data_IF_386967006055
#
_entry.id   IF_386967006055
#
_cell.length_a   1.000
_cell.length_b   1.000
_cell.length_c   1.000
_cell.angle_alpha   90.00
_cell.angle_beta   90.00
_cell.angle_gamma   90.00
#
_symmetry.space_group_name_H-M   'P 1'
#
loop_
_entity.id
_entity.type
_entity.pdbx_description
1 polymer ?
#
# COMPACT_ATOMS: atom_id res chain seq x y z
N UNK A 1 15.02 58.86 27.68
CA UNK A 1 13.96 58.04 27.32
C UNK A 1 14.09 57.38 25.91
N UNK A 2 14.13 55.96 26.31
CA UNK A 2 14.57 54.80 25.52
C UNK A 2 12.87 54.20 25.49
N UNK A 3 12.76 54.30 23.96
CA UNK A 3 11.30 53.70 23.13
C UNK A 3 11.53 52.53 23.07
N UNK A 4 11.34 51.46 23.73
CA UNK A 4 10.46 50.54 23.22
C UNK A 4 9.96 49.98 22.60
N UNK A 5 9.98 49.86 21.02
CA UNK A 5 8.42 49.41 20.48
C UNK A 5 8.60 47.65 20.40
N UNK A 6 7.42 46.98 20.60
CA UNK A 6 6.81 46.07 20.43
C UNK A 6 7.49 45.14 19.75
N UNK A 7 7.61 44.11 20.04
CA UNK A 7 8.08 42.71 19.33
C UNK A 7 6.98 41.75 19.75
N UNK A 8 5.71 41.73 18.85
CA UNK A 8 4.67 40.69 18.57
C UNK A 8 3.88 40.73 18.20
N UNK A 9 3.63 40.57 16.41
CA UNK A 9 2.61 40.70 15.31
C UNK A 9 2.63 39.83 14.15
N UNK A 10 4.19 39.20 14.39
CA UNK A 10 4.23 38.85 13.27
C UNK A 10 4.10 37.54 12.98
N UNK A 11 3.87 35.95 14.17
CA UNK A 11 3.36 34.71 14.13
C UNK A 11 1.93 34.15 13.86
N UNK A 12 1.25 35.14 14.55
CA UNK A 12 0.01 35.07 14.09
C UNK A 12 -0.69 35.07 13.28
N UNK A 13 -0.02 36.14 12.11
CA UNK A 13 -0.68 36.70 10.66
C UNK A 13 -0.01 35.72 9.57
N UNK A 14 1.67 35.35 10.08
CA UNK A 14 1.81 34.29 9.26
C UNK A 14 0.98 32.82 9.23
N UNK A 15 0.16 32.47 10.40
CA UNK A 15 -0.30 31.43 10.55
C UNK A 15 -1.54 31.33 10.03
N UNK A 16 -2.12 32.41 10.31
CA UNK A 16 -3.57 32.98 9.53
C UNK A 16 -3.36 32.58 7.92
N UNK A 17 -2.88 32.70 7.43
CA UNK A 17 -1.74 33.20 5.83
C UNK A 17 -1.52 31.44 5.26
N UNK A 18 -1.04 31.17 5.83
CA UNK A 18 -0.38 29.77 5.78
C UNK A 18 -2.02 28.75 6.12
N UNK A 19 -2.68 28.53 6.98
CA UNK A 19 -4.02 27.91 6.96
C UNK A 19 -5.03 28.13 6.11
N UNK A 20 -4.95 29.23 5.52
CA UNK A 20 -5.74 29.56 4.54
C UNK A 20 -5.25 29.16 3.03
N UNK A 21 -3.99 29.35 2.98
CA UNK A 21 -3.78 28.67 1.47
C UNK A 21 -3.54 27.17 1.81
N UNK A 22 -3.54 25.98 2.85
CA UNK A 22 -3.60 24.75 2.82
C UNK A 22 -5.41 24.46 2.44
N UNK A 23 -6.80 25.62 3.33
CA UNK A 23 -8.13 25.38 2.48
C UNK A 23 -8.19 25.76 1.32
N UNK A 24 -7.31 26.24 0.60
CA UNK A 24 -7.53 26.12 -1.13
C UNK A 24 -7.14 25.56 -1.64
N UNK A 25 -6.07 24.93 -0.92
CA UNK A 25 -5.40 23.96 -1.32
C UNK A 25 -6.31 22.29 -0.93
N UNK A 26 -6.45 22.44 -0.47
CA UNK A 26 -7.62 21.29 -0.03
C UNK A 26 -8.79 21.45 -1.11
N UNK A 27 -9.70 22.45 -1.37
CA UNK A 27 -10.46 22.58 -2.14
C UNK A 27 -10.13 22.62 -3.43
N UNK A 28 -9.07 22.82 -3.99
CA UNK A 28 -8.65 22.28 -5.17
C UNK A 28 -8.14 20.82 -5.26
N UNK A 29 -7.65 20.26 -4.64
CA UNK A 29 -7.55 18.58 -4.15
C UNK A 29 -8.96 18.05 -4.42
N UNK A 30 -10.05 18.51 -3.66
CA UNK A 30 -11.21 17.98 -3.55
C UNK A 30 -12.13 17.70 -4.83
N UNK A 31 -11.97 19.29 -5.54
CA UNK A 31 -12.87 19.37 -6.96
C UNK A 31 -11.71 18.53 -8.04
N UNK A 32 -10.38 18.26 -7.74
CA UNK A 32 -10.25 17.24 -8.63
C UNK A 32 -10.58 16.23 -8.91
N UNK A 33 -10.95 15.24 -7.73
CA UNK A 33 -11.68 14.30 -7.03
C UNK A 33 -10.76 13.40 -6.57
N UNK A 34 -9.47 14.26 -6.15
CA UNK A 34 -8.72 13.29 -5.17
C UNK A 34 -8.88 12.36 -4.48
N UNK A 35 -8.24 11.32 -4.41
CA UNK A 35 -9.01 10.44 -2.94
C UNK A 35 -8.39 11.30 -0.96
N UNK A 36 -9.27 10.76 -0.41
CA UNK A 36 -9.09 11.49 0.73
C UNK A 36 -7.72 11.29 1.87
N UNK A 37 -6.98 9.79 1.14
CA UNK A 37 -5.46 9.78 1.74
C UNK A 37 -4.80 10.67 0.88
N UNK A 38 -4.96 10.68 -0.45
CA UNK A 38 -3.98 11.51 -1.21
C UNK A 38 -4.15 13.54 -0.92
N UNK A 39 -5.61 13.61 -0.19
CA UNK A 39 -5.67 15.00 -0.14
C UNK A 39 -4.63 15.57 1.09
N UNK A 40 -4.97 14.27 2.12
CA UNK A 40 -4.38 14.37 3.49
C UNK A 40 -2.49 13.79 3.21
N UNK A 41 -2.33 14.17 2.42
CA UNK A 41 -0.69 13.08 1.89
C UNK A 41 -0.10 14.69 1.42
N UNK A 42 -0.71 15.49 0.48
CA UNK A 42 -0.83 16.30 -0.05
C UNK A 42 -0.42 17.45 0.62
N UNK A 43 -1.65 18.19 1.18
CA UNK A 43 -1.80 18.88 2.55
C UNK A 43 -0.39 18.85 2.88
N UNK A 44 -0.08 17.60 3.62
CA UNK A 44 1.24 17.20 4.70
C UNK A 44 2.48 17.72 4.32
N UNK A 45 2.37 17.56 2.95
CA UNK A 45 3.60 18.13 2.15
C UNK A 45 3.88 19.36 2.07
N UNK A 46 2.95 19.86 1.76
CA UNK A 46 2.43 21.52 1.53
C UNK A 46 2.82 22.24 2.56
N UNK A 47 2.01 21.63 4.04
CA UNK A 47 2.46 22.31 5.33
C UNK A 47 3.57 22.16 5.72
N UNK A 48 4.24 21.19 5.17
CA UNK A 48 5.75 21.23 6.18
C UNK A 48 6.72 22.51 4.90
N UNK A 49 6.42 22.39 3.64
CA UNK A 49 6.92 23.42 2.74
C UNK A 49 6.12 24.51 3.53
N UNK A 50 5.30 25.32 3.54
CA UNK A 50 5.18 26.42 4.03
C UNK A 50 5.68 26.18 5.34
N UNK A 51 5.78 25.77 6.56
CA UNK A 51 6.34 25.80 7.43
C UNK A 51 7.79 26.00 8.12
N UNK A 52 8.52 25.94 6.63
CA UNK A 52 9.97 25.94 6.66
C UNK A 52 10.36 27.04 5.23
N UNK A 53 9.42 27.33 4.54
CA UNK A 53 9.60 28.74 3.53
C UNK A 53 8.38 29.17 3.15
N UNK A 54 8.24 30.51 3.20
CA UNK A 54 7.14 31.52 3.66
C UNK A 54 6.78 31.88 1.89
N UNK A 55 7.81 31.72 0.78
CA UNK A 55 7.43 32.14 -0.71
C UNK A 55 7.76 31.20 -1.22
N UNK A 56 7.44 30.61 -2.19
CA UNK A 56 7.65 29.62 -2.87
C UNK A 56 8.17 30.40 -4.25
N UNK A 57 9.88 29.53 -4.06
CA UNK A 57 10.44 30.28 -5.24
C UNK A 57 11.11 29.46 -5.99
N UNK A 58 11.82 28.97 -6.89
CA UNK A 58 12.76 28.04 -7.61
C UNK A 58 14.06 27.29 -6.21
N UNK A 59 14.30 28.47 -6.12
CA UNK A 59 15.69 28.48 -5.19
C UNK A 59 14.63 27.39 -3.37
N UNK A 60 13.69 28.00 -2.88
CA UNK A 60 13.30 27.06 -2.21
C UNK A 60 12.76 26.35 -2.15
N UNK A 61 12.07 25.80 -2.88
CA UNK A 61 11.84 24.56 -3.55
C UNK A 61 13.20 23.43 -3.88
N UNK A 62 13.88 24.24 -4.08
CA UNK A 62 15.41 23.33 -4.56
C UNK A 62 16.06 22.83 -3.04
N UNK A 63 16.22 23.82 -1.86
CA UNK A 63 16.31 23.75 -0.75
C UNK A 63 15.53 22.56 -0.27
N UNK A 64 14.44 23.07 -0.30
CA UNK A 64 13.23 22.01 0.71
C UNK A 64 13.80 20.20 -0.48
N UNK A 65 13.90 20.22 -1.31
CA UNK A 65 14.51 19.35 -2.36
C UNK A 65 15.31 18.56 -1.91
N UNK A 66 16.64 19.39 -1.55
CA UNK A 66 17.50 19.04 -0.84
C UNK A 66 17.70 18.40 0.71
N UNK A 67 16.75 19.21 1.40
CA UNK A 67 16.29 17.98 2.79
C UNK A 67 15.73 17.39 2.27
N UNK A 68 14.56 17.35 2.02
CA UNK A 68 13.75 15.88 1.68
C UNK A 68 15.18 14.86 1.47
N UNK A 69 16.25 15.20 0.59
CA UNK A 69 16.77 14.08 0.50
C UNK A 69 17.61 13.43 1.32
N UNK A 70 18.05 14.24 2.58
CA UNK A 70 18.93 13.68 3.45
C UNK A 70 18.27 13.21 4.38
N UNK A 71 16.79 13.80 4.88
CA UNK A 71 16.01 13.25 5.92
C UNK A 71 14.85 11.91 5.32
N UNK A 72 15.11 11.63 4.00
CA UNK A 72 13.89 10.59 3.67
C UNK A 72 14.36 9.73 2.76
N UNK A 73 13.46 8.84 2.49
CA UNK A 73 13.57 7.93 1.68
C UNK A 73 13.32 8.28 -0.11
N UNK A 74 13.77 7.57 -0.75
CA UNK A 74 13.35 8.41 -1.94
C UNK A 74 11.92 8.06 -2.73
N UNK A 75 11.53 7.50 -2.41
CA UNK A 75 9.64 7.38 -2.75
C UNK A 75 9.22 8.16 -1.76
N UNK A 76 8.89 8.50 -0.39
CA UNK A 76 8.72 9.64 0.16
C UNK A 76 9.25 11.11 -0.54
N UNK A 77 10.31 11.33 -0.90
CA UNK A 77 10.77 12.40 -1.47
C UNK A 77 10.27 12.74 -2.75
N UNK A 78 9.84 11.73 -3.68
CA UNK A 78 8.70 12.07 -4.83
C UNK A 78 7.75 11.79 -4.58
N UNK A 79 7.15 11.67 -3.56
CA UNK A 79 5.77 11.96 -3.05
C UNK A 79 5.28 12.97 -2.75
N UNK A 80 6.37 14.02 -2.39
CA UNK A 80 6.10 15.08 -1.41
C UNK A 80 6.35 16.21 -2.67
N UNK A 81 7.82 15.60 -3.50
CA UNK A 81 7.50 16.03 -4.76
C UNK A 81 6.53 16.60 -5.71
N UNK A 82 5.56 15.43 -5.69
CA UNK A 82 4.57 15.34 -6.82
C UNK A 82 3.50 16.10 -6.08
N UNK A 83 3.00 15.91 -4.65
CA UNK A 83 2.35 17.20 -3.75
C UNK A 83 2.90 18.44 -4.19
N UNK A 84 3.74 18.92 -3.68
CA UNK A 84 4.46 20.03 -4.22
C UNK A 84 4.05 20.76 -5.80
N UNK A 85 4.34 20.17 -6.50
CA UNK A 85 4.06 20.18 -7.81
C UNK A 85 2.81 20.48 -8.47
N UNK A 86 1.92 19.65 -7.54
CA UNK A 86 0.57 19.89 -7.67
C UNK A 86 0.38 21.27 -7.14
N UNK A 87 0.94 21.18 -6.03
CA UNK A 87 0.13 22.98 -4.84
C UNK A 87 0.92 24.30 -6.14
N UNK A 88 2.20 23.96 -6.86
CA UNK A 88 2.31 24.84 -7.85
C UNK A 88 1.23 25.05 -9.22
N UNK A 89 0.92 23.97 -9.62
CA UNK A 89 -0.14 23.83 -10.52
C UNK A 89 -1.49 24.78 -10.07
N UNK A 90 -1.89 24.75 -8.46
CA UNK A 90 -3.46 25.02 -7.99
C UNK A 90 -3.09 26.77 -7.67
N UNK A 91 -1.76 26.89 -7.92
CA UNK A 91 -1.59 28.56 -8.08
C UNK A 91 -1.12 29.20 -8.91
N UNK A 92 -0.60 28.33 -10.17
CA UNK A 92 -1.06 28.59 -11.37
C UNK A 92 0.67 28.87 -11.97
N UNK A 93 1.84 28.28 -10.91
CA UNK A 93 3.01 28.63 -11.34
C UNK A 93 3.86 27.80 -11.94
N UNK A 94 3.16 27.27 -12.75
CA UNK A 94 3.61 26.47 -14.03
C UNK A 94 5.04 26.07 -14.15
N UNK A 95 5.88 27.33 -13.98
CA UNK A 95 7.01 27.48 -14.69
C UNK A 95 8.18 27.02 -13.37
N UNK A 96 7.46 26.08 -12.39
CA UNK A 96 8.24 26.02 -11.29
C UNK A 96 8.46 24.37 -11.01
N UNK A 97 8.04 23.43 -11.73
CA UNK A 97 7.98 22.18 -11.34
C UNK A 97 9.48 21.76 -10.74
N UNK A 98 9.74 20.93 -9.97
CA UNK A 98 10.40 19.86 -9.64
C UNK A 98 10.72 18.67 -10.08
N UNK A 99 11.52 18.37 -10.71
CA UNK A 99 12.07 16.83 -11.20
C UNK A 99 12.18 15.80 -9.76
N UNK A 100 11.73 14.82 -10.12
CA UNK A 100 11.68 13.60 -9.33
C UNK A 100 13.12 13.16 -9.18
N UNK A 101 13.26 12.78 -8.46
CA UNK A 101 14.56 11.69 -8.17
C UNK A 101 14.42 10.48 -9.03
N UNK A 102 15.06 10.23 -10.03
CA UNK A 102 15.51 8.91 -10.38
C UNK A 102 15.77 7.80 -9.16
N UNK A 103 14.87 6.18 -8.93
CA UNK A 103 15.35 5.60 -8.07
C UNK A 103 15.61 4.21 -9.11
N UNK A 104 16.64 3.77 -8.99
CA UNK A 104 16.46 2.61 -9.47
C UNK A 104 15.77 1.49 -8.57
N UNK A 105 14.62 0.81 -9.25
CA UNK A 105 14.07 -0.08 -8.90
C UNK A 105 14.98 -1.76 -8.60
N UNK A 106 14.60 -1.96 -7.39
CA UNK A 106 15.43 -3.06 -6.58
C UNK A 106 14.69 -4.31 -7.83
N UNK A 107 15.95 -5.30 -8.21
CA UNK A 107 15.64 -6.18 -8.89
C UNK A 107 15.22 -7.30 -8.30
N UNK A 108 14.53 -7.52 -7.51
CA UNK A 108 14.53 -8.56 -6.42
C UNK A 108 13.33 -8.08 -5.15
N UNK A 109 12.62 -9.21 -4.81
CA UNK A 109 11.77 -9.51 -3.86
C UNK A 109 12.30 -9.38 -2.63
N UNK A 110 11.94 -8.50 -1.97
CA UNK A 110 12.72 -8.74 -0.17
C UNK A 110 11.35 -9.41 0.47
N UNK A 111 11.41 -9.99 1.71
CA UNK A 111 10.71 -10.29 2.23
C UNK A 111 9.55 -11.03 2.15
N UNK A 112 9.95 -11.96 1.34
CA UNK A 112 8.25 -12.78 0.89
C UNK A 112 8.21 -14.03 2.10
N UNK A 113 7.33 -14.39 2.72
CA UNK A 113 6.98 -15.35 3.36
C UNK A 113 7.24 -16.39 2.35
N UNK A 114 8.00 -17.38 3.22
CA UNK A 114 8.41 -19.01 2.87
C UNK A 114 7.06 -19.41 3.00
N UNK A 115 7.38 -20.50 2.25
CA UNK A 115 6.10 -22.41 1.84
C UNK A 115 5.78 -22.80 3.95
N UNK A 116 7.38 -22.75 4.06
CA UNK A 116 7.40 -23.23 5.88
C UNK A 116 6.92 -22.19 6.54
N UNK A 117 7.31 -21.05 6.84
CA UNK A 117 6.57 -20.15 7.76
C UNK A 117 5.24 -19.37 7.77
N UNK A 118 4.69 -20.04 6.25
CA UNK A 118 3.42 -19.81 5.95
C UNK A 118 2.36 -21.15 6.62
N UNK A 119 3.02 -21.93 6.23
CA UNK A 119 2.48 -23.39 6.87
C UNK A 119 2.77 -23.32 8.54
N UNK A 120 3.51 -22.79 8.78
CA UNK A 120 4.18 -22.75 10.81
C UNK A 120 2.63 -21.70 11.01
N UNK A 121 2.72 -20.66 10.26
CA UNK A 121 1.54 -19.54 10.60
C UNK A 121 0.19 -20.10 10.88
N UNK A 122 -0.21 -20.64 9.74
CA UNK A 122 -1.66 -21.65 9.66
C UNK A 122 -1.78 -22.14 10.79
N UNK A 123 -0.80 -23.18 11.50
CA UNK A 123 -0.83 -24.11 12.29
C UNK A 123 -0.99 -23.26 13.16
N UNK A 124 -0.30 -22.33 13.85
CA UNK A 124 -0.64 -22.26 15.13
C UNK A 124 -1.53 -21.06 15.27
N UNK A 125 -2.23 -20.60 14.57
CA UNK A 125 -3.57 -19.70 14.41
C UNK A 125 -4.69 -20.97 14.46
N UNK A 126 -4.17 -21.98 13.88
CA UNK A 126 -5.56 -22.88 13.89
C UNK A 126 -5.41 -23.48 15.46
N UNK A 127 -4.33 -23.73 15.91
CA UNK A 127 -4.01 -24.33 17.28
C UNK A 127 -4.49 -23.42 18.20
N UNK A 128 -4.63 -22.10 18.44
CA UNK A 128 -4.99 -21.06 19.57
C UNK A 128 -6.51 -21.10 18.73
N UNK A 129 -7.18 -21.32 18.25
CA UNK A 129 -8.25 -20.78 17.91
C UNK A 129 -8.45 -19.31 16.86
N UNK A 130 -7.88 -19.07 16.53
CA UNK A 130 -7.72 -17.77 15.58
C UNK A 130 -8.33 -17.87 14.33
N UNK A 131 -9.22 -18.72 14.08
CA UNK A 131 -9.77 -18.89 12.42
C UNK A 131 -10.19 -17.95 11.81
N UNK A 132 -10.35 -16.83 12.29
CA UNK A 132 -10.40 -15.46 11.73
C UNK A 132 -9.25 -15.27 10.78
N UNK A 133 -7.81 -15.12 11.64
CA UNK A 133 -6.91 -14.71 10.77
C UNK A 133 -6.59 -15.66 10.37
N UNK A 134 -6.35 -17.12 10.68
CA UNK A 134 -6.54 -18.04 9.32
C UNK A 134 -7.03 -18.67 7.95
N UNK A 135 -8.34 -17.95 7.86
CA UNK A 135 -9.03 -17.09 6.84
C UNK A 135 -8.26 -16.24 6.24
N UNK A 136 -7.98 -14.71 7.00
CA UNK A 136 -7.29 -13.56 6.18
C UNK A 136 -5.99 -13.82 5.75
N UNK A 137 -5.04 -15.46 6.27
CA UNK A 137 -3.87 -15.14 5.70
C UNK A 137 -4.02 -16.02 4.40
N UNK A 138 -5.37 -16.48 4.58
CA UNK A 138 -5.44 -17.71 3.45
C UNK A 138 -5.53 -16.78 2.33
N UNK A 139 -7.28 -16.41 2.37
CA UNK A 139 -7.55 -15.28 1.50
C UNK A 139 -6.35 -14.55 0.65
N UNK A 140 -5.25 -13.82 1.27
CA UNK A 140 -4.16 -13.04 0.90
C UNK A 140 -3.76 -13.64 0.25
N UNK A 141 -2.84 -14.93 0.42
CA UNK A 141 -2.19 -16.23 0.07
C UNK A 141 -2.65 -16.47 -1.45
N UNK A 142 -4.03 -16.80 -1.32
CA UNK A 142 -4.58 -17.97 -2.35
C UNK A 142 -5.11 -16.89 -3.42
N UNK A 143 -5.45 -15.56 -3.38
CA UNK A 143 -5.81 -14.82 -4.19
C UNK A 143 -5.16 -13.76 -4.21
N UNK A 144 -4.30 -13.48 -3.99
CA UNK A 144 -3.38 -12.16 -3.97
C UNK A 144 -4.10 -10.93 -4.17
N UNK A 145 -5.53 -11.05 -3.05
CA UNK A 145 -5.69 -9.49 -2.56
C UNK A 145 -5.05 -8.37 -2.20
N UNK A 146 -5.50 -7.33 -2.09
CA UNK A 146 -4.27 -6.36 -1.75
C UNK A 146 -5.65 -6.44 -0.07
N UNK A 147 -4.93 -5.90 0.95
CA UNK A 147 -5.92 -5.66 2.59
C UNK A 147 -6.75 -5.16 2.56
N UNK A 148 -6.73 -3.63 1.73
CA UNK A 148 -7.78 -3.11 1.26
C UNK A 148 -9.58 -3.65 0.86
N UNK A 149 -8.49 -4.83 -0.20
CA UNK A 149 -10.07 -5.30 -0.48
C UNK A 149 -10.63 -6.56 -0.26
N UNK A 150 -9.26 -7.11 0.74
CA UNK A 150 -9.56 -8.45 1.27
C UNK A 150 -11.06 -7.88 2.90
N UNK A 151 -10.96 -6.77 3.42
CA UNK A 151 -11.53 -6.53 4.12
C UNK A 151 -13.15 -5.74 3.49
N UNK A 152 -13.30 -5.74 2.48
CA UNK A 152 -14.63 -5.89 2.11
C UNK A 152 -14.72 -7.10 1.08
N UNK A 153 -13.91 -8.19 1.11
CA UNK A 153 -15.07 -9.44 1.02
C UNK A 153 -16.05 -9.46 1.89
N UNK A 154 -17.47 -9.96 1.28
CA UNK A 154 -18.82 -10.44 1.80
C UNK A 154 -18.98 -12.10 1.63
N UNK A 155 -19.45 -12.54 2.57
CA UNK A 155 -20.12 -13.87 2.17
C UNK A 155 -20.72 -14.19 0.70
N UNK A 156 -21.50 -13.42 0.39
CA UNK A 156 -22.14 -13.36 -1.14
C UNK A 156 -20.93 -13.93 -2.18
N UNK A 157 -19.54 -12.79 -1.82
CA UNK A 157 -18.76 -13.11 -3.02
C UNK A 157 -18.17 -14.42 -2.79
N UNK A 158 -18.03 -15.15 -1.54
CA UNK A 158 -17.37 -16.50 -1.55
C UNK A 158 -18.34 -17.43 -1.65
N UNK A 159 -19.68 -17.33 -1.50
CA UNK A 159 -20.87 -17.73 -1.77
C UNK A 159 -20.87 -17.96 -3.86
N UNK A 160 -20.32 -17.06 -4.17
CA UNK A 160 -20.26 -16.97 -5.95
C UNK A 160 -19.40 -17.12 -6.40
N UNK A 161 -17.80 -17.16 -5.50
CA UNK A 161 -16.74 -17.79 -5.85
C UNK A 161 -15.94 -16.63 -6.45
N UNK A 162 -16.43 -15.27 -6.68
CA UNK A 162 -15.39 -14.12 -7.06
C UNK A 162 -15.90 -13.13 -6.41
N UNK A 163 -15.00 -11.77 -6.42
CA UNK A 163 -15.37 -10.35 -6.48
C UNK A 163 -14.83 -9.58 -7.24
N UNK A 164 -15.83 -8.53 -7.57
CA UNK A 164 -15.17 -7.56 -8.38
C UNK A 164 -14.76 -6.02 -8.08
N UNK A 165 -13.91 -5.91 -8.47
CA UNK A 165 -13.59 -4.09 -8.11
C UNK A 165 -13.46 -3.74 -8.92
N UNK A 166 -14.03 -2.31 -8.94
CA UNK A 166 -14.25 -1.26 -9.85
C UNK A 166 -12.67 -0.14 -9.48
N UNK A 167 -11.63 0.29 -10.54
CA UNK A 167 -10.88 1.07 -10.62
C UNK A 167 -11.43 2.52 -10.90
N UNK A 168 -10.15 3.58 -10.05
CA UNK A 168 -10.78 4.68 -10.57
C UNK A 168 -11.12 5.11 -12.56
N UNK A 169 -10.46 4.31 -12.87
CA UNK A 169 -10.57 4.54 -14.98
C UNK A 169 -11.82 3.77 -14.97
N UNK A 170 -12.82 3.82 -14.03
CA UNK A 170 -13.57 2.59 -14.95
C UNK A 170 -13.30 1.41 -14.97
N UNK A 171 -12.54 0.88 -14.86
CA UNK A 171 -11.96 -0.95 -14.97
C UNK A 171 -12.31 -1.64 -14.05
N UNK A 172 -13.10 -2.77 -14.73
CA UNK A 172 -13.63 -3.77 -13.99
C UNK A 172 -12.68 -5.14 -13.35
N UNK A 173 -12.08 -5.27 -12.47
CA UNK A 173 -11.25 -6.60 -12.28
C UNK A 173 -12.45 -7.60 -11.36
N UNK A 174 -12.11 -8.66 -11.58
CA UNK A 174 -12.40 -9.96 -11.09
C UNK A 174 -11.14 -10.57 -10.26
N UNK A 175 -11.54 -10.69 -8.76
CA UNK A 175 -10.91 -11.24 -7.72
C UNK A 175 -11.78 -12.87 -7.55
N UNK A 176 -10.86 -14.03 -8.23
CA UNK A 176 -11.43 -15.15 -7.95
C UNK A 176 -10.92 -16.05 -6.39
N UNK A 177 -12.12 -16.85 -6.09
CA UNK A 177 -11.82 -17.14 -5.16
C UNK A 177 -12.35 -18.96 -5.41
N UNK A 178 -10.47 -19.29 -5.18
CA UNK A 178 -10.65 -20.79 -5.52
C UNK A 178 -11.66 -21.55 -4.83
N UNK A 179 -12.14 -22.73 -5.35
CA UNK A 179 -13.11 -23.62 -4.80
C UNK A 179 -12.89 -24.16 -3.52
N UNK A 180 -11.74 -24.73 -3.36
CA UNK A 180 -11.46 -25.38 -1.84
C UNK A 180 -11.28 -24.14 -0.97
N UNK A 181 -10.83 -23.26 -1.44
CA UNK A 181 -11.09 -22.23 0.11
C UNK A 181 -12.18 -21.68 0.36
N UNK A 182 -13.10 -21.51 -0.56
CA UNK A 182 -14.34 -21.19 -0.65
C UNK A 182 -15.45 -22.58 0.51
N UNK A 183 -15.10 -23.59 -0.09
CA UNK A 183 -15.61 -24.85 0.70
C UNK A 183 -15.08 -24.89 2.36
N UNK A 184 -14.07 -24.60 2.36
CA UNK A 184 -13.30 -24.15 3.74
C UNK A 184 -14.17 -23.02 4.36
N UNK A 185 -14.07 -22.09 3.72
CA UNK A 185 -14.87 -20.47 4.36
C UNK A 185 -15.74 -20.63 4.59
N UNK A 186 -16.57 -21.31 3.80
CA UNK A 186 -18.23 -21.77 4.39
C UNK A 186 -18.75 -22.48 5.13
N UNK A 187 -17.84 -23.39 5.61
CA UNK A 187 -17.82 -24.62 6.62
C UNK A 187 -17.20 -23.58 7.37
N UNK A 188 -16.58 -22.60 8.16
CA UNK A 188 -16.79 -22.13 9.20
C UNK A 188 -17.32 -20.75 8.99
N UNK A 189 -17.79 -19.87 8.24
CA UNK A 189 -19.00 -19.27 8.42
C UNK A 189 -20.70 -19.69 8.84
N UNK A 190 -20.63 -20.59 8.41
CA UNK A 190 -22.09 -21.58 9.21
C UNK A 190 -21.49 -21.89 10.95
N UNK A 191 -20.03 -22.54 10.91
CA UNK A 191 -19.88 -22.71 12.70
C UNK A 191 -19.90 -21.21 13.35
N UNK A 192 -19.99 -20.39 12.89
CA UNK A 192 -19.94 -18.45 13.87
C UNK A 192 -21.14 -18.34 13.06
N UNK A 193 -22.43 -18.62 12.67
CA UNK A 193 -24.01 -18.05 12.48
C UNK A 193 -23.92 -17.16 11.20
N UNK A 194 -22.65 -16.94 10.63
CA UNK A 194 -22.56 -15.76 9.55
C UNK A 194 -23.09 -16.24 8.11
N UNK A 195 -24.18 -15.52 7.94
CA UNK A 195 -25.09 -16.39 6.49
C UNK A 195 -24.88 -15.33 5.39
N UNK A 196 -24.69 -14.11 5.52
CA UNK A 196 -24.63 -12.88 4.97
C UNK A 196 -23.80 -11.84 5.30
N UNK A 197 -23.34 -10.79 4.98
CA UNK A 197 -22.20 -9.42 4.90
C UNK A 197 -20.78 -9.96 4.93
N UNK A 198 -20.21 -8.31 5.77
CA UNK A 198 -18.88 -8.81 5.67
C UNK A 198 -17.94 -10.15 6.44
N UNK A 199 -17.00 -10.86 5.18
CA UNK A 199 -16.27 -12.07 5.65
C UNK A 199 -15.55 -11.60 7.28
N UNK A 200 -14.61 -10.54 7.55
CA UNK A 200 -14.03 -10.56 8.18
C UNK A 200 -14.04 -9.47 9.07
N UNK A 201 -14.70 -9.63 10.39
CA UNK A 201 -15.14 -8.68 11.57
C UNK A 201 -14.33 -8.80 12.84
N UNK A 202 -14.42 -7.44 13.06
CA UNK A 202 -13.41 -7.12 14.69
C UNK A 202 -14.43 -7.78 15.80
N UNK A 203 -14.24 -7.36 16.57
CA UNK A 203 -15.20 -7.90 18.12
C UNK A 203 -15.98 -7.03 18.31
N UNK A 204 -16.36 -5.85 17.84
CA UNK A 204 -17.52 -5.30 18.03
C UNK A 204 -18.63 -5.74 16.63
N UNK A 205 -18.54 -6.29 15.72
CA UNK A 205 -19.22 -6.10 14.56
C UNK A 205 -18.88 -5.78 13.57
N UNK A 206 -18.06 -4.89 13.27
CA UNK A 206 -17.36 -3.92 12.09
C UNK A 206 -16.75 -4.73 11.38
N UNK A 207 -16.23 -4.36 10.34
CA UNK A 207 -15.63 -4.51 9.10
C UNK A 207 -14.18 -4.18 9.71
N UNK A 208 -13.09 -5.77 10.06
CA UNK A 208 -11.84 -5.15 10.40
C UNK A 208 -11.45 -4.46 9.16
N UNK A 209 -10.27 -2.98 9.91
CA UNK A 209 -9.76 -2.37 9.31
C UNK A 209 -8.28 -2.96 8.61
N UNK A 210 -8.01 -2.44 7.35
CA UNK A 210 -6.70 -2.71 6.74
C UNK A 210 -5.27 -2.65 7.85
N UNK A 211 -5.74 -1.24 8.74
CA UNK A 211 -4.46 -1.30 10.25
C UNK A 211 -4.78 -2.22 10.99
N UNK A 212 -5.62 -2.82 11.51
CA UNK A 212 -6.36 -3.71 12.67
C UNK A 212 -5.51 -5.13 11.65
N UNK A 213 -5.89 -5.39 10.26
CA UNK A 213 -5.02 -6.66 10.04
C UNK A 213 -3.65 -6.82 10.69
N UNK A 214 -2.84 -5.33 10.20
CA UNK A 214 -1.74 -5.21 9.93
C UNK A 214 -0.83 -5.55 11.49
N UNK A 215 -1.82 -4.37 12.23
CA UNK A 215 -1.37 -4.44 13.66
C UNK A 215 -1.10 -6.04 14.18
N UNK A 216 -2.32 -6.94 14.23
CA UNK A 216 -2.85 -7.61 14.14
C UNK A 216 -1.57 -8.78 13.93
N UNK A 217 -1.21 -8.79 12.63
CA UNK A 217 0.12 -9.64 12.01
C UNK A 217 1.18 -9.66 12.28
N UNK A 218 1.22 -8.16 13.25
CA UNK A 218 2.57 -7.64 14.17
C UNK A 218 2.24 -8.47 15.04
N UNK A 219 1.85 -8.64 15.89
CA UNK A 219 1.34 -9.33 16.96
C UNK A 219 2.00 -10.88 17.17
N UNK A 220 1.29 -11.22 15.93
CA UNK A 220 1.03 -12.78 15.50
C UNK A 220 3.24 -13.05 15.87
N UNK A 221 4.13 -12.28 14.62
CA UNK A 221 5.23 -12.61 14.61
C UNK A 221 5.90 -12.42 15.79
N UNK A 222 5.62 -11.67 17.14
CA UNK A 222 6.02 -11.79 18.32
C UNK A 222 5.61 -13.04 19.27
N UNK A 223 4.24 -13.33 18.67
CA UNK A 223 3.59 -14.30 19.62
C UNK A 223 4.22 -15.61 18.82
N UNK A 224 4.41 -16.30 17.76
CA UNK A 224 5.00 -17.30 17.67
C UNK A 224 6.21 -17.27 16.79
N UNK A 225 7.22 -16.20 16.87
CA UNK A 225 8.64 -16.26 17.17
C UNK A 225 8.73 -16.30 15.09
N UNK A 226 8.27 -15.28 14.56
CA UNK A 226 8.04 -15.32 12.70
C UNK A 226 8.89 -13.92 12.65
N UNK A 227 9.62 -13.41 11.82
CA UNK A 227 10.19 -12.52 11.33
C UNK A 227 9.14 -11.67 11.02
N UNK A 228 8.62 -10.32 11.42
CA UNK A 228 7.72 -9.18 11.45
C UNK A 228 8.48 -8.64 10.16
N UNK A 229 9.71 -9.06 9.34
CA UNK A 229 10.06 -8.51 8.37
C UNK A 229 9.04 -9.30 7.18
N UNK A 230 8.74 -10.64 6.94
CA UNK A 230 8.02 -11.26 6.50
C UNK A 230 6.46 -11.45 6.14
N UNK A 231 6.10 -11.02 7.63
CA UNK A 231 4.23 -11.69 7.93
C UNK A 231 4.02 -10.01 7.99
N UNK A 232 3.51 -10.21 6.94
CA UNK A 232 2.90 -8.94 6.46
C UNK A 232 2.12 -8.60 5.07
N UNK A 233 0.69 -7.86 4.93
CA UNK A 233 -0.03 -8.22 3.85
C UNK A 233 0.16 -8.34 2.53
N UNK A 234 1.25 -7.21 1.99
CA UNK A 234 1.84 -7.75 0.59
C UNK A 234 3.02 -8.78 0.43
N UNK A 235 3.42 -9.28 1.60
CA UNK A 235 4.34 -10.96 1.11
C UNK A 235 3.50 -11.58 0.69
N UNK A 236 2.41 -12.49 1.50
CA UNK A 236 1.13 -13.10 0.96
C UNK A 236 1.10 -12.71 -0.19
N UNK A 237 0.74 -11.51 -0.73
CA UNK A 237 0.47 -11.58 -2.02
C UNK A 237 1.47 -11.70 -3.33
N UNK A 238 2.97 -11.65 -2.63
CA UNK A 238 4.03 -11.44 -3.27
C UNK A 238 4.55 -13.53 -3.53
N UNK A 239 3.77 -13.75 -2.46
CA UNK A 239 3.74 -15.42 -2.17
C UNK A 239 3.14 -16.24 -3.14
N UNK A 240 1.79 -15.35 -3.73
CA UNK A 240 0.56 -15.81 -4.65
C UNK A 240 0.88 -15.26 -5.94
N UNK A 241 1.70 -14.73 -6.17
CA UNK A 241 2.32 -14.00 -7.83
C UNK A 241 3.65 -14.88 -8.13
N UNK A 242 4.24 -15.00 -6.94
CA UNK A 242 5.40 -16.05 -7.32
C UNK A 242 5.04 -17.41 -7.90
N UNK A 243 4.65 -18.03 -6.92
CA UNK A 243 3.10 -19.74 -7.74
C UNK A 243 2.72 -19.72 -8.14
N UNK A 244 2.35 -18.24 -8.75
CA UNK A 244 1.38 -18.24 -9.86
C UNK A 244 2.41 -18.42 -10.90
N UNK A 245 3.37 -17.82 -11.26
CA UNK A 245 4.34 -17.29 -12.15
C UNK A 245 5.10 -18.94 -12.33
N UNK A 246 5.39 -19.45 -11.01
CA UNK A 246 5.75 -20.93 -11.05
C UNK A 246 5.15 -22.10 -11.56
N UNK A 247 4.17 -22.10 -11.75
CA UNK A 247 3.02 -22.61 -11.76
C UNK A 247 2.48 -22.55 -13.50
N UNK A 248 2.29 -21.24 -13.89
CA UNK A 248 1.58 -21.01 -14.84
C UNK A 248 2.48 -19.84 -16.22
N UNK A 249 3.45 -19.08 -15.77
CA UNK A 249 4.68 -18.25 -16.22
C UNK A 249 3.75 -17.44 -17.22
N UNK A 250 2.46 -16.85 -16.92
CA UNK A 250 1.74 -16.01 -17.60
C UNK A 250 1.92 -15.12 -17.06
N UNK A 251 2.87 -13.89 -17.19
CA UNK A 251 2.99 -12.33 -16.76
C UNK A 251 1.71 -11.69 -16.76
N UNK A 252 1.27 -11.72 -18.34
CA UNK A 252 -0.17 -10.65 -18.29
C UNK A 252 -0.60 -10.92 -17.76
N UNK A 253 -1.67 -12.10 -17.73
CA UNK A 253 -2.42 -12.73 -17.06
C UNK A 253 -2.27 -12.78 -15.49
N UNK A 254 -0.88 -12.64 -14.93
CA UNK A 254 -1.14 -12.24 -13.38
C UNK A 254 -0.88 -10.95 -12.95
N UNK A 255 -0.57 -9.82 -14.19
CA UNK A 255 -0.54 -8.55 -13.71
C UNK A 255 -2.05 -8.07 -13.64
N UNK A 256 -2.94 -8.91 -14.61
CA UNK A 256 -4.44 -8.77 -14.64
C UNK A 256 -5.51 -9.43 -13.51
N UNK A 257 -4.88 -10.50 -12.81
CA UNK A 257 -5.18 -10.84 -11.43
C UNK A 257 -5.20 -9.92 -10.36
N UNK A 258 -3.89 -9.51 -10.54
CA UNK A 258 -3.44 -8.44 -9.35
C UNK A 258 -3.79 -7.17 -9.50
N UNK A 259 -4.24 -7.04 -10.89
CA UNK A 259 -4.53 -5.81 -11.42
C UNK A 259 -3.59 -4.21 -11.01
N UNK A 260 -2.47 -4.82 -11.80
CA UNK A 260 -1.43 -3.57 -11.77
C UNK A 260 -1.62 -2.90 -12.88
N UNK A 261 -1.38 -1.30 -12.88
CA UNK A 261 -1.57 -0.35 -13.83
C UNK A 261 -0.50 -0.27 -14.82
N UNK A 262 0.57 -1.19 -14.46
CA UNK A 262 1.77 -1.09 -15.23
C UNK A 262 2.65 -2.34 -15.28
N UNK A 263 2.75 -3.40 -16.17
CA UNK A 263 2.86 -4.81 -16.30
C UNK A 263 4.55 -4.74 -15.72
N UNK A 264 5.41 -3.81 -15.28
CA UNK A 264 6.88 -3.32 -15.15
C UNK A 264 6.50 -3.55 -13.44
N UNK A 265 5.60 -3.50 -12.55
CA UNK A 265 5.03 -3.57 -11.20
C UNK A 265 4.83 -5.55 -11.46
N UNK A 266 4.74 -5.95 -12.13
CA UNK A 266 4.49 -7.52 -12.52
C UNK A 266 6.18 -8.12 -12.62
N UNK A 267 6.59 -7.90 -13.49
CA UNK A 267 8.12 -7.98 -13.57
C UNK A 267 8.53 -8.47 -12.40
N UNK A 268 8.46 -7.51 -11.32
CA UNK A 268 9.88 -7.41 -9.96
C UNK A 268 9.43 -9.42 -9.85
N UNK A 269 8.10 -10.28 -10.24
CA UNK A 269 8.43 -11.57 -9.98
C UNK A 269 8.62 -12.43 -10.78
N UNK A 270 9.22 -12.37 -11.59
CA UNK A 270 9.57 -13.13 -12.89
C UNK A 270 11.42 -12.81 -12.67
N UNK A 271 12.11 -12.00 -11.43
CA UNK A 271 13.48 -12.11 -11.16
C UNK A 271 13.91 -13.02 -10.10
N UNK A 272 14.48 -14.23 -10.75
CA UNK A 272 15.26 -15.11 -10.33
C UNK A 272 16.00 -14.44 -9.65
N UNK A 273 16.65 -15.19 -8.29
CA UNK A 273 18.47 -15.10 -7.68
C UNK A 273 19.03 -15.17 -8.67
N UNK A 274 20.40 -14.78 -8.67
CA UNK A 274 21.37 -15.23 -9.08
C UNK A 274 21.71 -16.56 -9.16
N UNK A 275 21.71 -16.99 -8.09
CA UNK A 275 22.00 -18.58 -7.82
C UNK A 275 20.86 -19.16 -8.52
N UNK A 276 19.87 -19.10 -8.77
CA UNK A 276 18.66 -19.79 -9.64
C UNK A 276 19.27 -19.50 -11.52
N UNK A 277 19.40 -17.87 -11.39
CA UNK A 277 19.71 -17.88 -12.77
C UNK A 277 21.09 -18.40 -13.40
N UNK A 278 22.10 -19.02 -12.54
CA UNK A 278 23.14 -19.80 -12.58
C UNK A 278 22.93 -20.93 -12.62
N UNK A 279 22.09 -21.64 -11.89
CA UNK A 279 21.47 -22.96 -11.97
C UNK A 279 21.23 -22.84 -13.10
N UNK A 280 20.01 -22.66 -13.85
CA UNK A 280 19.45 -22.73 -15.06
C UNK A 280 20.56 -22.76 -16.19
N UNK A 281 21.19 -21.41 -16.06
CA UNK A 281 22.57 -21.63 -17.26
C UNK A 281 23.52 -22.50 -17.24
N UNK A 282 23.70 -22.93 -16.07
CA UNK A 282 24.34 -24.28 -15.71
C UNK A 282 23.64 -25.35 -16.72
N UNK A 283 22.52 -25.25 -16.61
CA UNK A 283 21.48 -26.64 -17.13
C UNK A 283 21.05 -26.47 -18.63
N UNK A 284 21.21 -24.98 -18.90
CA UNK A 284 21.19 -25.01 -20.73
C UNK A 284 21.94 -24.75 -21.58
N UNK A 285 23.07 -24.43 -20.80
CA UNK A 285 24.10 -24.15 -21.10
C UNK A 285 25.37 -25.27 -21.25
N UNK A 286 25.69 -26.25 -21.68
CA UNK A 286 26.04 -27.66 -21.34
C UNK A 286 27.03 -28.19 -22.40
N UNK A 287 27.28 -27.18 -23.26
CA UNK A 287 28.18 -27.63 -24.07
C UNK A 287 29.29 -27.05 -24.56
#
# INVERSE_FOLDING_TARGET
>A
MVKEYAVTSSEAENKSVVEQSLDDFRDYLEFNNMSSNTVHVYLFAVKQFLGLYHVISHDNLMLYKCYLMEHYKPQTVNLRIRALNCYTESLQLSSSKMLMIRVQQKTFLENVISQADYEYLKKCLIRSGNMLYYFVIRFMAATGVRVSELVQIKVEHVKRGYMDIYSKDNKIRRIYIPKSLRDDALKWLRQIDRVSGYVFLNRYGDPITPAGIRGQLKKFTVLYDLDPKVVYPHSFRHRFAKNFIECCGDISMLSDILGHESIETTRIYLHRSSTEQKQIVNQIVNW
#
